data_IF_655776889631
#
_entry.id   IF_655776889631
#
_cell.length_a   1.000
_cell.length_b   1.000
_cell.length_c   1.000
_cell.angle_alpha   90.00
_cell.angle_beta   90.00
_cell.angle_gamma   90.00
#
_symmetry.space_group_name_H-M   'P 1'
#
loop_
_entity.id
_entity.type
_entity.pdbx_description
1 polymer ?
#
# COMPACT_ATOMS: atom_id res chain seq x y z
N UNK A 1 6.81 -20.52 10.17
CA UNK A 1 6.76 -19.75 9.16
C UNK A 1 7.84 -19.94 8.14
N UNK A 2 8.20 -19.57 6.88
CA UNK A 2 8.93 -19.40 5.94
C UNK A 2 9.07 -17.45 5.46
N UNK A 3 10.31 -17.04 5.26
CA UNK A 3 10.43 -15.95 4.77
C UNK A 3 10.04 -16.01 2.71
N UNK A 4 10.03 -15.72 2.21
CA UNK A 4 10.01 -15.34 0.80
C UNK A 4 10.41 -13.56 0.63
N UNK A 5 11.92 -13.30 0.07
CA UNK A 5 12.10 -12.25 -0.49
C UNK A 5 12.03 -12.19 -1.56
N UNK A 6 11.20 -10.61 -2.10
CA UNK A 6 11.16 -10.72 -3.29
C UNK A 6 11.45 -8.84 -4.04
N UNK A 7 12.27 -8.58 -4.35
CA UNK A 7 12.55 -7.09 -4.51
C UNK A 7 11.77 -6.28 -5.29
N UNK A 8 11.28 -5.14 -4.91
CA UNK A 8 10.36 -4.25 -5.39
C UNK A 8 10.37 -3.89 -6.89
N UNK A 9 11.46 -4.56 -7.61
CA UNK A 9 12.00 -4.15 -9.04
C UNK A 9 10.47 -5.41 -9.97
N UNK A 10 10.22 -6.67 -8.67
CA UNK A 10 9.20 -6.94 -9.35
C UNK A 10 7.92 -6.45 -9.03
N UNK A 11 7.29 -5.96 -8.36
CA UNK A 11 5.78 -5.12 -8.48
C UNK A 11 5.91 -4.02 -9.45
N UNK A 12 7.08 -3.41 -9.58
CA UNK A 12 7.15 -2.65 -11.38
C UNK A 12 7.18 -3.32 -12.41
N UNK A 13 7.68 -4.84 -12.15
CA UNK A 13 7.34 -5.55 -13.56
C UNK A 13 6.17 -5.89 -14.00
N UNK A 14 5.46 -6.47 -12.62
CA UNK A 14 4.11 -6.66 -12.50
C UNK A 14 3.02 -5.68 -13.37
N UNK A 15 3.53 -3.97 -12.57
CA UNK A 15 2.71 -2.93 -13.54
C UNK A 15 2.76 -2.47 -14.95
N UNK A 16 4.27 -2.80 -14.73
CA UNK A 16 4.18 -2.19 -16.35
C UNK A 16 4.54 -3.51 -17.72
N UNK A 17 4.77 -4.48 -17.39
CA UNK A 17 4.71 -5.88 -18.56
C UNK A 17 2.59 -6.97 -18.24
N UNK A 18 1.69 -5.48 -17.34
CA UNK A 18 0.41 -6.24 -17.33
C UNK A 18 0.15 -7.44 -16.71
N UNK A 19 0.91 -7.65 -15.44
CA UNK A 19 0.58 -9.10 -15.14
C UNK A 19 -0.24 -8.89 -13.81
N UNK A 20 -1.45 -8.60 -14.05
CA UNK A 20 -2.62 -8.57 -13.24
C UNK A 20 -4.05 -8.90 -14.37
N UNK A 21 -5.37 -8.35 -13.13
CA UNK A 21 -6.13 -8.27 -14.14
C UNK A 21 -6.99 -7.00 -14.62
N UNK A 22 -6.82 -6.81 -15.81
CA UNK A 22 -6.85 -5.44 -16.13
C UNK A 22 -8.59 -5.11 -16.17
N UNK A 23 -9.73 -6.14 -15.93
CA UNK A 23 -11.09 -5.85 -15.73
C UNK A 23 -11.34 -5.78 -14.44
N UNK A 24 -10.84 -6.01 -13.30
CA UNK A 24 -10.15 -5.71 -11.78
C UNK A 24 -10.05 -4.58 -11.72
N UNK A 25 -9.11 -4.27 -12.17
CA UNK A 25 -8.73 -2.57 -12.36
C UNK A 25 -9.92 -1.50 -12.76
N UNK A 26 -10.72 -1.57 -13.87
CA UNK A 26 -11.91 -0.66 -14.44
C UNK A 26 -12.46 -1.02 -13.20
N UNK A 27 -12.96 -1.95 -12.58
CA UNK A 27 -13.32 -2.22 -11.44
C UNK A 27 -13.25 -1.42 -10.06
N UNK A 28 -11.79 -1.54 -9.74
CA UNK A 28 -11.43 -0.73 -8.75
C UNK A 28 -11.38 0.74 -9.14
N UNK A 29 -10.99 1.24 -10.32
CA UNK A 29 -10.97 2.92 -10.41
C UNK A 29 -13.05 3.33 -10.29
N UNK A 30 -13.67 2.77 -10.75
CA UNK A 30 -14.67 2.84 -10.93
C UNK A 30 -15.42 2.79 -9.50
N UNK A 31 -15.09 1.87 -8.52
CA UNK A 31 -14.91 1.75 -6.99
C UNK A 31 -14.83 3.24 -6.33
N UNK A 32 -13.32 3.24 -6.58
CA UNK A 32 -12.85 4.38 -5.91
C UNK A 32 -13.67 5.82 -6.54
N UNK A 33 -13.77 5.78 -8.25
CA UNK A 33 -14.67 7.24 -8.16
C UNK A 33 -15.82 7.47 -7.33
N UNK A 34 -16.48 6.32 -7.19
CA UNK A 34 -17.83 6.30 -6.14
C UNK A 34 -17.29 6.75 -5.03
N UNK A 35 -16.34 5.76 -4.26
CA UNK A 35 -16.24 5.85 -2.57
C UNK A 35 -15.65 6.81 -2.18
N UNK A 36 -14.22 7.17 -2.67
CA UNK A 36 -13.27 8.42 -2.33
C UNK A 36 -13.67 9.33 -2.27
N UNK A 37 -13.19 10.13 -0.86
CA UNK A 37 -13.86 11.51 -0.63
C UNK A 37 -11.87 11.97 -0.40
N UNK A 38 -11.79 12.81 -0.89
CA UNK A 38 -10.69 13.40 -1.42
C UNK A 38 -10.55 14.44 -0.24
N UNK A 39 -9.11 14.89 0.18
CA UNK A 39 -9.10 15.65 1.33
C UNK A 39 -8.19 17.08 0.57
N UNK A 40 -8.10 17.79 1.16
CA UNK A 40 -7.51 19.67 0.89
C UNK A 40 -6.01 18.72 0.56
N UNK A 41 -5.24 19.06 -0.81
CA UNK A 41 -3.85 19.17 -1.02
C UNK A 41 -3.26 20.36 -0.57
N UNK A 42 -2.37 19.65 0.70
CA UNK A 42 -1.55 20.46 1.51
C UNK A 42 -0.24 20.59 0.63
N UNK A 43 0.17 20.43 0.18
CA UNK A 43 1.44 20.25 -0.80
C UNK A 43 1.73 22.16 -1.15
N UNK A 44 2.74 22.46 -1.10
CA UNK A 44 3.19 23.95 -1.71
C UNK A 44 2.89 23.88 -3.49
N UNK A 45 2.56 24.22 -3.60
CA UNK A 45 1.95 24.86 -5.05
C UNK A 45 2.54 24.30 -6.34
N UNK A 46 4.17 24.47 -5.78
CA UNK A 46 4.93 24.21 -7.34
C UNK A 46 4.91 22.18 -7.13
N UNK A 47 4.72 21.74 -6.22
CA UNK A 47 4.34 19.93 -5.58
C UNK A 47 3.04 19.63 -6.26
N UNK A 48 2.00 20.68 -5.95
CA UNK A 48 0.90 19.99 -6.52
C UNK A 48 0.84 19.24 -7.67
N UNK A 49 -0.06 18.19 -8.06
CA UNK A 49 -0.34 17.68 -9.35
C UNK A 49 -1.61 18.19 -9.86
N UNK A 50 -1.55 17.82 -11.02
CA UNK A 50 -2.83 18.45 -11.83
C UNK A 50 -3.92 17.14 -11.57
N UNK A 51 -4.97 17.25 -12.59
CA UNK A 51 -5.91 16.02 -12.27
C UNK A 51 -5.49 14.91 -13.08
N UNK A 52 -4.86 14.65 -14.32
CA UNK A 52 -4.38 13.74 -15.02
C UNK A 52 -3.09 12.75 -14.09
N UNK A 53 -2.10 13.73 -13.75
CA UNK A 53 -0.88 13.12 -12.61
C UNK A 53 -1.51 12.54 -11.33
N UNK A 54 -2.63 12.93 -10.93
CA UNK A 54 -3.56 12.60 -9.53
C UNK A 54 -4.37 11.22 -9.96
N UNK A 55 -4.68 11.16 -11.28
CA UNK A 55 -5.61 9.87 -11.59
C UNK A 55 -4.58 8.86 -11.60
N UNK A 56 -2.97 9.03 -12.24
CA UNK A 56 -1.94 8.47 -12.48
C UNK A 56 -1.72 7.62 -11.18
N UNK A 57 -1.46 8.75 -10.36
CA UNK A 57 -1.18 8.06 -8.85
C UNK A 57 -2.27 7.21 -8.54
N UNK A 58 -3.22 7.69 -8.52
CA UNK A 58 -4.82 6.71 -7.72
C UNK A 58 -4.13 5.30 -8.75
N UNK A 59 -4.44 5.30 -10.17
CA UNK A 59 -4.36 3.64 -10.64
C UNK A 59 -3.07 3.00 -10.18
N UNK A 60 -2.08 3.54 -10.52
CA UNK A 60 -0.79 2.98 -9.91
C UNK A 60 -0.70 2.13 -8.47
N UNK A 61 -1.53 3.19 -7.73
CA UNK A 61 -1.96 2.71 -5.98
C UNK A 61 -2.76 1.83 -6.23
N UNK A 62 -3.86 2.03 -6.90
CA UNK A 62 -5.18 0.39 -7.29
C UNK A 62 -4.24 -0.69 -7.40
N UNK A 63 -3.56 -0.67 -8.58
CA UNK A 63 -2.16 -1.46 -9.00
C UNK A 63 -1.61 -2.27 -8.32
N UNK A 64 -0.68 -1.33 -7.36
CA UNK A 64 -0.16 -1.91 -5.98
C UNK A 64 -1.04 -2.83 -5.48
N UNK A 65 -2.01 -2.06 -5.07
CA UNK A 65 -2.56 -3.18 -3.91
C UNK A 65 -3.17 -4.54 -4.58
N UNK A 66 -3.93 -4.51 -5.66
CA UNK A 66 -3.91 -6.06 -6.58
C UNK A 66 -2.49 -6.91 -6.46
N UNK A 67 -1.51 -6.36 -7.40
CA UNK A 67 0.07 -6.70 -7.51
C UNK A 67 0.32 -7.30 -6.18
N UNK A 68 0.39 -6.84 -5.37
CA UNK A 68 0.62 -6.99 -3.57
C UNK A 68 -0.18 -8.44 -3.37
N UNK A 69 -1.12 -8.54 -3.53
CA UNK A 69 -2.21 -9.28 -3.13
C UNK A 69 -1.90 -10.45 -3.92
N UNK A 70 -2.12 -10.08 -5.27
CA UNK A 70 -1.83 -11.49 -6.13
C UNK A 70 -0.54 -12.15 -5.65
N UNK A 71 0.59 -11.20 -5.51
CA UNK A 71 1.71 -12.07 -5.09
C UNK A 71 1.64 -13.00 -3.39
N UNK A 72 0.81 -12.32 -2.48
CA UNK A 72 0.21 -13.57 -1.48
C UNK A 72 0.30 -14.41 -1.51
N UNK A 73 -1.54 -14.00 -2.33
CA UNK A 73 -2.05 -15.56 -1.84
C UNK A 73 -2.14 -16.19 -3.69
N UNK A 74 -1.52 -15.38 -4.46
CA UNK A 74 -1.94 -16.15 -5.52
C UNK A 74 -3.15 -15.29 -6.62
N UNK A 75 -3.13 -15.46 -8.03
CA UNK A 75 -4.62 -15.28 -8.53
C UNK A 75 -5.08 -15.80 -9.94
N UNK A 76 -5.80 -16.87 -10.07
CA UNK A 76 -6.03 -18.08 -11.15
C UNK A 76 -6.10 -17.17 -12.26
N UNK A 77 -6.74 -15.84 -12.54
CA UNK A 77 -6.95 -14.86 -13.99
C UNK A 77 -5.63 -15.23 -14.28
N UNK A 78 -4.17 -15.00 -13.35
CA UNK A 78 -2.75 -14.57 -14.18
C UNK A 78 -2.61 -15.76 -15.05
N UNK A 79 -3.02 -17.23 -14.44
CA UNK A 79 -2.87 -18.13 -15.57
C UNK A 79 -3.74 -18.67 -16.49
N UNK A 80 -4.77 -17.77 -16.75
CA UNK A 80 -5.46 -17.62 -17.84
C UNK A 80 -4.77 -16.71 -18.82
N UNK A 81 -3.99 -15.86 -18.62
CA UNK A 81 -3.24 -14.99 -19.35
C UNK A 81 -1.90 -15.38 -19.63
N UNK A 82 -1.55 -17.20 -19.33
CA UNK A 82 -0.61 -17.27 -19.32
C UNK A 82 0.76 -17.39 -18.77
N UNK A 83 0.53 -16.70 -17.42
CA UNK A 83 1.79 -16.11 -16.68
C UNK A 83 1.32 -17.53 -15.47
N UNK A 84 1.56 -18.69 -15.52
CA UNK A 84 1.35 -19.86 -14.81
C UNK A 84 2.19 -19.42 -13.28
N UNK A 85 3.56 -19.54 -13.67
CA UNK A 85 4.58 -19.10 -12.39
C UNK A 85 4.04 -17.92 -11.33
N UNK A 86 3.48 -16.76 -11.98
CA UNK A 86 3.03 -15.27 -11.29
C UNK A 86 1.36 -15.85 -10.47
N UNK A 87 0.55 -16.63 -11.32
CA UNK A 87 -0.59 -17.23 -10.48
C UNK A 87 -0.14 -17.69 -9.18
N UNK A 88 0.32 -18.67 -8.94
CA UNK A 88 0.83 -19.36 -7.90
C UNK A 88 0.73 -18.39 -6.56
N UNK A 89 1.26 -17.10 -6.51
CA UNK A 89 1.66 -16.27 -5.19
C UNK A 89 2.67 -17.15 -4.10
N UNK A 90 3.03 -16.24 -3.57
CA UNK A 90 3.79 -17.29 -2.11
C UNK A 90 3.45 -17.73 -0.95
N UNK A 91 2.48 -18.00 -0.96
CA UNK A 91 1.39 -18.74 0.03
C UNK A 91 1.74 -18.00 1.34
N UNK A 92 1.73 -16.77 1.45
CA UNK A 92 2.01 -15.65 2.32
C UNK A 92 0.50 -15.23 3.04
N UNK A 93 0.61 -15.65 4.51
CA UNK A 93 -0.13 -14.78 5.59
C UNK A 93 0.49 -13.87 5.73
N UNK A 94 1.31 -13.26 5.99
CA UNK A 94 1.86 -11.32 6.21
C UNK A 94 2.77 -11.37 5.16
N UNK A 95 2.67 -9.97 4.91
CA UNK A 95 4.19 -9.35 4.03
C UNK A 95 4.13 -7.95 4.63
N UNK A 96 5.70 -7.21 3.98
CA UNK A 96 5.25 -6.03 4.11
C UNK A 96 6.07 -5.39 3.32
N UNK A 97 5.64 -4.12 2.77
CA UNK A 97 5.86 -3.29 1.96
C UNK A 97 7.04 -2.63 1.79
N UNK A 98 8.00 -2.49 1.67
CA UNK A 98 9.38 -1.49 1.93
C UNK A 98 9.65 0.40 1.72
N UNK A 99 8.93 0.25 0.30
CA UNK A 99 8.59 1.69 -0.17
C UNK A 99 9.52 2.67 0.23
N UNK A 100 9.54 3.20 1.29
CA UNK A 100 10.92 4.28 1.77
C UNK A 100 12.47 3.65 1.47
N UNK A 101 13.31 4.40 0.89
CA UNK A 101 13.42 5.19 -0.12
C UNK A 101 13.17 5.26 -1.49
N UNK A 102 13.93 3.80 -1.61
CA UNK A 102 14.11 3.48 -3.13
C UNK A 102 12.67 3.39 -4.34
N UNK A 103 11.60 2.81 -3.87
CA UNK A 103 10.62 3.44 -4.38
C UNK A 103 9.86 4.31 -4.15
N UNK A 104 9.35 5.18 -3.54
CA UNK A 104 8.77 6.49 -2.98
C UNK A 104 9.38 7.58 -3.68
N UNK A 105 10.58 7.13 -3.76
CA UNK A 105 12.06 8.67 -4.50
C UNK A 105 11.54 8.65 -6.25
N UNK A 106 10.82 7.94 -6.68
CA UNK A 106 10.24 7.56 -8.15
C UNK A 106 8.92 7.42 -8.52
N UNK A 107 8.20 6.34 -7.58
CA UNK A 107 6.89 5.82 -7.87
C UNK A 107 6.04 6.66 -6.79
N UNK A 108 5.06 6.35 -7.06
CA UNK A 108 3.62 6.64 -5.91
C UNK A 108 4.04 5.78 -4.85
N UNK A 109 3.73 6.29 -3.28
CA UNK A 109 3.86 5.34 -2.35
C UNK A 109 2.97 4.57 -2.05
N UNK A 110 3.02 3.84 -1.18
CA UNK A 110 1.97 2.53 -0.91
C UNK A 110 0.82 2.56 0.24
N UNK A 111 0.76 3.69 0.57
CA UNK A 111 -0.66 4.03 1.41
C UNK A 111 -1.62 3.61 1.18
N UNK A 112 -2.46 3.72 0.06
CA UNK A 112 -3.56 3.06 -0.27
C UNK A 112 -3.79 2.32 -0.21
N UNK A 113 -2.77 1.18 -0.96
CA UNK A 113 -2.36 0.02 -0.71
C UNK A 113 -2.79 -0.94 0.43
N UNK A 114 -1.88 -0.27 1.00
CA UNK A 114 -1.33 -0.86 2.92
C UNK A 114 -2.80 -0.78 3.51
N UNK A 115 -3.34 0.56 3.01
CA UNK A 115 -4.76 0.63 4.02
C UNK A 115 -5.76 -0.23 3.32
N UNK A 116 -5.85 -0.04 2.16
CA UNK A 116 -7.00 -1.30 1.61
C UNK A 116 -6.68 -2.69 1.88
N UNK A 117 -5.60 -3.27 1.60
CA UNK A 117 -5.14 -4.51 1.87
C UNK A 117 -5.55 -5.01 3.43
N UNK A 118 -5.01 -3.77 4.11
CA UNK A 118 -5.52 -4.27 6.01
C UNK A 118 -7.52 -3.75 6.00
N UNK A 119 -7.51 -3.34 5.21
CA UNK A 119 -9.06 -3.12 5.10
C UNK A 119 -9.93 -4.33 5.33
N UNK A 120 -11.29 -4.85 5.59
CA UNK A 120 -11.76 -5.64 5.73
C UNK A 120 -13.02 -5.66 4.62
N UNK A 121 -12.31 -4.78 3.69
CA UNK A 121 -13.33 -4.43 2.21
C UNK A 121 -12.52 -3.93 1.44
N UNK A 122 -13.09 -3.72 0.17
CA UNK A 122 -12.69 -3.28 -1.32
C UNK A 122 -13.38 -3.34 -2.51
N UNK A 123 -12.94 -3.17 -3.52
CA UNK A 123 -14.09 -2.97 -4.55
C UNK A 123 -14.64 -4.63 -4.72
N UNK A 124 -14.38 -5.79 -4.40
CA UNK A 124 -14.77 -7.02 -4.46
C UNK A 124 -15.84 -7.40 -3.32
N UNK A 125 -15.78 -6.68 -2.77
CA UNK A 125 -16.63 -6.83 -1.27
C UNK A 125 -16.04 -7.06 0.20
N UNK A 126 -16.97 -7.37 0.82
CA UNK A 126 -16.27 -7.69 2.23
C UNK A 126 -15.20 -9.10 2.33
N UNK A 127 -14.03 -8.48 2.90
CA UNK A 127 -13.35 -10.23 3.11
C UNK A 127 -12.65 -9.96 4.02
N UNK A 128 -11.80 -11.53 4.51
CA UNK A 128 -10.68 -10.99 5.35
C UNK A 128 -9.71 -10.19 4.98
N UNK A 129 -8.77 -9.21 5.93
CA UNK A 129 -8.31 -8.63 5.89
C UNK A 129 -7.22 -9.04 5.93
N UNK A 130 -5.99 -8.82 5.16
CA UNK A 130 -4.61 -9.09 4.82
C UNK A 130 -3.60 -8.28 5.73
N UNK A 131 -2.18 -9.03 6.33
CA UNK A 131 -1.74 -8.47 7.05
C UNK A 131 -0.46 -7.93 6.01
N UNK A 132 -0.20 -6.46 6.21
CA UNK A 132 0.84 -5.85 5.10
C UNK A 132 1.32 -4.80 5.89
N UNK A 133 2.59 -5.01 6.46
CA UNK A 133 3.25 -4.05 7.44
C UNK A 133 3.74 -3.03 6.80
N UNK A 134 3.57 -1.74 6.27
CA UNK A 134 4.21 -0.55 6.24
C UNK A 134 5.66 -0.52 6.45
N UNK A 135 6.86 0.54 5.71
CA UNK A 135 7.95 0.32 5.63
C UNK A 135 8.42 -1.47 6.10
N UNK A 136 8.06 -2.49 5.47
CA UNK A 136 8.42 -3.73 5.70
C UNK A 136 9.13 -3.95 7.44
N UNK A 137 8.54 -3.35 7.85
CA UNK A 137 8.46 -3.09 9.58
C UNK A 137 7.68 -5.07 9.78
N UNK A 138 8.49 -6.20 9.78
CA UNK A 138 8.08 -7.65 9.71
C UNK A 138 7.55 -7.82 11.20
N UNK A 139 8.08 -7.24 12.46
CA UNK A 139 8.14 -7.24 13.53
C UNK A 139 6.73 -6.76 13.91
N UNK A 140 6.39 -5.61 13.25
CA UNK A 140 5.00 -4.94 13.54
C UNK A 140 4.38 -6.08 13.09
N UNK A 141 4.97 -6.32 11.60
CA UNK A 141 3.56 -7.17 10.96
C UNK A 141 3.11 -8.55 11.60
N UNK A 142 4.14 -9.61 12.68
CA UNK A 142 3.39 -10.26 12.99
C UNK A 142 3.21 -10.01 14.62
N UNK A 143 3.31 -8.81 15.42
CA UNK A 143 2.24 -8.07 15.82
C UNK A 143 0.59 -7.58 15.27
N UNK A 144 0.34 -7.29 14.32
CA UNK A 144 -0.55 -7.70 13.27
C UNK A 144 -1.32 -8.66 13.23
N UNK A 145 -0.32 -9.97 12.82
CA UNK A 145 -0.89 -11.12 12.50
C UNK A 145 -1.14 -12.09 13.80
N UNK A 146 -0.43 -11.63 14.18
CA UNK A 146 -0.75 -12.15 16.54
C UNK A 146 -2.38 -11.88 16.68
N UNK A 147 -2.71 -10.34 16.24
CA UNK A 147 -3.97 -9.17 16.80
C UNK A 147 -5.05 -10.46 15.80
N UNK A 148 -5.06 -10.28 14.58
CA UNK A 148 -5.98 -10.80 13.45
C UNK A 148 -6.16 -12.00 14.12
N UNK A 149 -5.36 -12.64 14.25
CA UNK A 149 -5.61 -14.68 14.96
C UNK A 149 -6.36 -14.42 16.12
N UNK A 150 -6.54 -13.58 16.72
CA UNK A 150 -7.06 -13.61 18.18
C UNK A 150 -8.56 -13.46 18.18
N UNK A 151 -9.74 -13.72 19.05
CA UNK A 151 -11.14 -13.23 18.90
C UNK A 151 -10.74 -11.67 19.26
N UNK A 152 -10.30 -10.99 19.48
CA UNK A 152 -10.40 -9.57 20.11
C UNK A 152 -10.77 -8.99 18.21
N UNK A 153 -11.37 -7.91 18.60
CA UNK A 153 -11.17 -6.76 17.44
C UNK A 153 -9.73 -6.56 16.60
N UNK A 154 -9.46 -6.34 15.01
CA UNK A 154 -8.63 -6.15 14.86
C UNK A 154 -8.42 -4.63 14.91
N UNK A 155 -6.71 -4.61 15.15
CA UNK A 155 -6.16 -3.75 15.05
C UNK A 155 -5.12 -2.95 14.51
N UNK A 156 -5.53 -1.45 14.43
CA UNK A 156 -4.97 -0.89 13.16
C UNK A 156 -3.13 -0.60 13.39
N UNK A 157 -2.10 -0.54 12.44
CA UNK A 157 -0.65 -0.14 12.54
C UNK A 157 -1.01 1.10 13.21
N UNK A 158 -0.16 1.06 14.77
CA UNK A 158 0.18 3.04 15.30
C UNK A 158 1.17 3.19 14.31
N UNK A 159 1.76 4.36 13.97
CA UNK A 159 2.57 5.15 13.35
C UNK A 159 3.47 5.27 15.21
N UNK A 160 4.61 5.30 15.18
CA UNK A 160 5.60 5.75 16.35
C UNK A 160 5.01 7.14 17.00
N UNK A 161 4.19 7.74 17.70
CA UNK A 161 3.98 8.80 18.20
C UNK A 161 5.00 9.56 19.00
N UNK A 162 5.87 10.35 17.89
CA UNK A 162 7.01 10.92 19.29
C UNK A 162 6.43 11.47 19.96
N UNK A 163 6.92 10.86 21.23
CA UNK A 163 6.35 11.31 22.60
C UNK A 163 7.50 12.65 22.89
N UNK A 164 5.98 13.48 22.89
CA UNK A 164 5.96 14.81 23.27
C UNK A 164 7.16 15.45 24.33
N UNK A 165 7.89 15.24 24.55
CA UNK A 165 9.04 15.80 25.10
C UNK A 165 10.29 16.58 24.60
N UNK A 166 9.60 18.53 24.24
CA UNK A 166 10.42 19.37 23.93
C UNK A 166 11.46 19.28 24.60
N UNK A 167 12.69 18.92 24.32
CA UNK A 167 14.26 19.26 24.35
C UNK A 167 14.31 20.98 24.02
N UNK A 168 14.93 21.64 24.69
CA UNK A 168 15.16 22.58 24.07
C UNK A 168 16.38 22.82 23.16
N UNK A 169 16.26 22.56 21.72
CA UNK A 169 17.55 22.62 20.98
C UNK A 169 17.57 23.75 20.79
N UNK A 170 18.99 24.81 21.24
CA UNK A 170 19.63 26.27 20.79
C UNK A 170 19.62 25.92 19.14
N UNK A 171 20.19 27.12 18.67
CA UNK A 171 19.98 26.60 17.21
C UNK A 171 21.05 25.99 16.25
N UNK A 172 20.89 25.35 15.03
CA UNK A 172 21.64 26.41 13.49
C UNK A 172 20.89 25.97 12.44
N UNK A 173 20.66 26.57 11.85
CA UNK A 173 19.47 26.28 10.32
C UNK A 173 20.10 25.52 9.30
N UNK A 174 19.53 24.51 8.95
CA UNK A 174 19.56 23.55 8.07
C UNK A 174 18.63 22.44 7.27
N UNK A 175 18.09 22.18 6.48
CA UNK A 175 17.27 20.86 5.86
C UNK A 175 16.15 20.72 6.54
N UNK A 176 15.20 21.26 5.70
CA UNK A 176 13.81 20.12 5.74
C UNK A 176 13.19 19.71 4.43
N UNK A 177 13.69 18.31 4.33
CA UNK A 177 13.01 17.56 3.12
C UNK A 177 11.67 18.00 3.48
N UNK A 178 10.54 18.41 1.67
CA UNK A 178 9.26 18.61 1.98
C UNK A 178 9.10 16.51 1.85
N UNK A 179 8.65 16.34 2.54
CA UNK A 179 7.37 15.31 2.38
C UNK A 179 5.88 15.29 3.34
N UNK A 180 5.24 16.22 2.75
CA UNK A 180 3.77 16.05 3.35
C UNK A 180 3.23 14.37 3.06
N UNK A 181 2.52 13.92 4.65
CA UNK A 181 1.90 12.98 4.78
C UNK A 181 0.22 13.19 4.61
N UNK A 182 -0.20 12.91 3.52
CA UNK A 182 -1.72 13.25 3.12
C UNK A 182 -2.24 11.85 3.59
N UNK A 183 -2.75 11.47 5.08
CA UNK A 183 -3.58 10.99 5.63
C UNK A 183 -4.82 10.70 5.05
N UNK A 184 -5.41 10.10 4.02
CA UNK A 184 -6.81 9.71 3.75
C UNK A 184 -7.22 8.83 5.20
N UNK A 185 -8.64 9.52 5.66
CA UNK A 185 -9.44 9.25 6.35
C UNK A 185 -10.47 8.86 5.76
N UNK A 186 -10.62 7.17 6.32
CA UNK A 186 -11.84 6.44 5.93
C UNK A 186 -12.60 6.26 6.92
N UNK A 187 -13.99 7.18 6.78
CA UNK A 187 -15.39 6.75 7.42
C UNK A 187 -16.09 6.42 6.81
#
# INVERSE_FOLDING_TARGET
>A
MKVQAVDMTELRRRIDQKIYDETELEMALAWADKHFRYGEDQNAEQYKRNETQSRAVLKESLLMAMCIRDMMQGNPKLAEKGLVEESLGYNAIAAGFQGQRHWTDQYPNGDTAEALLNSSFDWNGVREPFVVATENDSLNGVAMLMGISSPAPPRCLPTYAPTGRRMPLNGSPGSRSPGGRSTASFT
#
